data_IF_409543040112
#
_entry.id   IF_409543040112
#
_cell.length_a   1.000
_cell.length_b   1.000
_cell.length_c   1.000
_cell.angle_alpha   90.00
_cell.angle_beta   90.00
_cell.angle_gamma   90.00
#
_symmetry.space_group_name_H-M   'P 1'
#
loop_
_entity.id
_entity.type
_entity.pdbx_description
1 polymer ?
#
# COMPACT_ATOMS: atom_id res chain seq x y z
N UNK A 1 -21.04 50.41 69.23
CA UNK A 1 -20.72 51.89 68.88
C UNK A 1 -19.30 52.27 68.37
N UNK A 2 -18.85 52.80 66.74
CA UNK A 2 -18.25 53.80 66.35
C UNK A 2 -17.07 52.71 65.81
N UNK A 3 -16.55 52.96 65.07
CA UNK A 3 -15.74 53.72 63.81
C UNK A 3 -14.54 53.61 63.84
N UNK A 4 -13.27 53.17 63.18
CA UNK A 4 -12.80 53.65 62.01
C UNK A 4 -11.40 52.85 61.80
N UNK A 5 -11.53 52.69 60.39
CA UNK A 5 -10.18 52.84 59.53
C UNK A 5 -8.97 51.50 59.80
N UNK A 6 -8.35 50.47 58.98
CA UNK A 6 -7.43 51.25 57.37
C UNK A 6 -7.30 50.03 57.24
N UNK A 7 -7.68 49.91 55.93
CA UNK A 7 -6.50 49.84 54.94
C UNK A 7 -7.01 48.85 53.86
N UNK A 8 -6.48 49.94 52.31
CA UNK A 8 -6.47 49.03 51.02
C UNK A 8 -7.20 48.19 50.59
N UNK A 9 -8.03 48.05 49.50
CA UNK A 9 -7.44 48.05 48.04
C UNK A 9 -6.43 46.59 47.49
N UNK A 10 -6.91 46.23 46.43
CA UNK A 10 -7.09 46.52 45.04
C UNK A 10 -8.08 45.47 44.53
N UNK A 11 -9.35 45.86 43.98
CA UNK A 11 -10.51 45.23 43.43
C UNK A 11 -10.10 45.66 41.87
N UNK A 12 -9.68 45.04 41.27
CA UNK A 12 -9.62 45.60 39.59
C UNK A 12 -10.10 44.15 38.54
N UNK A 13 -11.09 43.93 38.35
CA UNK A 13 -11.76 43.36 37.41
C UNK A 13 -11.01 42.30 37.03
N UNK A 14 -11.37 40.93 37.05
CA UNK A 14 -11.41 39.97 36.24
C UNK A 14 -12.23 40.01 34.85
N UNK A 15 -11.52 39.88 33.49
CA UNK A 15 -12.09 39.95 32.58
C UNK A 15 -12.38 38.11 31.88
N UNK A 16 -13.44 37.64 32.21
CA UNK A 16 -13.71 36.91 31.00
C UNK A 16 -13.58 36.52 29.98
N UNK A 17 -12.10 36.10 29.40
CA UNK A 17 -11.86 36.16 28.27
C UNK A 17 -11.91 34.47 27.39
N UNK A 18 -13.18 35.07 26.69
CA UNK A 18 -13.76 33.65 26.09
C UNK A 18 -13.01 32.94 25.18
N UNK A 19 -12.99 31.85 25.30
CA UNK A 19 -12.89 30.32 24.37
C UNK A 19 -12.45 31.19 22.58
N UNK A 20 -11.12 31.01 22.57
CA UNK A 20 -10.87 30.38 20.73
C UNK A 20 -9.75 29.34 21.08
N UNK A 21 -10.17 28.33 21.38
CA UNK A 21 -9.14 27.29 20.84
C UNK A 21 -9.51 26.93 19.24
N UNK A 22 -8.62 27.81 18.27
CA UNK A 22 -8.74 27.42 17.09
C UNK A 22 -8.71 26.14 16.75
N UNK A 23 -9.86 25.26 16.11
CA UNK A 23 -9.61 23.97 15.50
C UNK A 23 -9.10 24.35 14.03
N UNK A 24 -8.20 23.86 13.79
CA UNK A 24 -7.73 23.90 12.07
C UNK A 24 -8.84 23.34 11.29
N UNK A 25 -9.35 24.55 10.55
CA UNK A 25 -10.15 24.48 9.63
C UNK A 25 -9.68 23.41 8.45
N UNK A 26 -9.84 22.18 8.40
CA UNK A 26 -10.27 21.30 7.22
C UNK A 26 -10.72 22.04 5.99
N UNK A 27 -9.99 23.07 5.17
CA UNK A 27 -10.61 23.34 4.44
C UNK A 27 -9.71 22.31 3.19
N UNK A 28 -10.34 21.15 2.78
CA UNK A 28 -10.77 20.54 1.18
C UNK A 28 -10.29 21.42 0.12
N UNK A 29 -8.85 21.87 0.11
CA UNK A 29 -8.31 22.13 -1.46
C UNK A 29 -8.64 21.04 -2.30
N UNK A 30 -9.17 21.44 -3.54
CA UNK A 30 -9.70 20.03 -4.29
C UNK A 30 -8.65 20.41 -5.50
N UNK A 31 -7.20 21.16 -5.41
CA UNK A 31 -6.02 21.26 -6.44
C UNK A 31 -4.81 20.43 -5.33
N UNK A 32 -4.98 19.65 -4.84
CA UNK A 32 -3.96 19.17 -4.55
C UNK A 32 -3.83 17.83 -4.96
N UNK A 33 -2.78 18.44 -6.84
CA UNK A 33 -2.04 17.12 -7.30
C UNK A 33 -0.72 17.20 -6.45
N UNK A 34 -0.27 16.64 -5.37
CA UNK A 34 1.20 16.42 -4.89
C UNK A 34 1.55 15.77 -5.82
N UNK A 35 2.77 16.08 -6.45
CA UNK A 35 3.53 15.43 -6.72
C UNK A 35 4.21 14.48 -5.74
N UNK A 36 3.59 13.19 -5.97
CA UNK A 36 3.76 12.14 -4.73
C UNK A 36 5.26 11.88 -4.54
N UNK A 37 5.80 12.23 -4.08
CA UNK A 37 7.35 11.87 -3.51
C UNK A 37 7.57 10.04 -3.88
N UNK A 38 8.40 9.85 -4.40
CA UNK A 38 8.67 8.60 -5.18
C UNK A 38 8.56 7.64 -3.80
N UNK A 39 7.22 6.67 -3.79
CA UNK A 39 7.51 6.03 -2.57
C UNK A 39 8.42 4.86 -2.33
N UNK A 40 9.47 5.20 -1.72
CA UNK A 40 9.76 4.28 -1.40
C UNK A 40 9.73 2.55 -0.30
N UNK A 41 10.04 1.73 -1.44
CA UNK A 41 9.36 0.39 -0.70
C UNK A 41 10.18 0.32 0.64
N UNK A 42 9.40 -0.49 1.54
CA UNK A 42 9.80 -1.09 2.69
C UNK A 42 9.74 -2.32 2.82
N UNK A 43 10.32 -3.03 4.07
CA UNK A 43 9.70 -4.31 4.22
C UNK A 43 8.73 -4.96 4.63
N UNK A 44 8.03 -5.80 4.19
CA UNK A 44 6.49 -5.99 4.65
C UNK A 44 5.40 -5.54 3.52
N UNK A 45 4.52 -6.09 4.02
CA UNK A 45 3.10 -5.49 3.10
C UNK A 45 3.05 -4.63 2.29
N UNK A 46 3.34 -4.68 1.10
CA UNK A 46 3.28 -3.29 0.36
C UNK A 46 2.42 -3.35 -0.80
N UNK A 47 2.10 -2.50 -1.05
CA UNK A 47 0.63 -2.47 -2.58
C UNK A 47 2.03 -1.82 -3.89
N UNK A 48 2.28 -2.06 -4.93
CA UNK A 48 2.32 -2.02 -5.95
C UNK A 48 2.25 -1.74 -7.17
N UNK A 49 2.75 -0.89 -8.31
CA UNK A 49 1.82 -0.58 -9.44
C UNK A 49 3.06 -0.25 -10.40
N UNK A 50 3.38 -0.88 -11.74
CA UNK A 50 3.96 -0.58 -12.60
C UNK A 50 4.12 -1.47 -13.99
N UNK A 51 4.88 -1.68 -15.27
CA UNK A 51 4.94 -2.18 -15.81
C UNK A 51 5.63 -3.29 -16.12
N UNK A 52 5.42 -4.65 -16.73
CA UNK A 52 6.69 -5.79 -16.23
C UNK A 52 7.20 -5.47 -17.78
N UNK A 53 8.78 -6.08 -17.20
CA UNK A 53 9.74 -5.88 -18.25
C UNK A 53 10.30 -7.23 -18.81
N UNK A 54 9.99 -8.17 -17.64
CA UNK A 54 10.11 -9.66 -18.22
C UNK A 54 9.73 -10.54 -17.24
N UNK A 55 9.86 -11.83 -17.32
CA UNK A 55 9.43 -13.31 -16.82
C UNK A 55 8.70 -14.16 -17.06
N UNK A 56 8.15 -15.00 -16.09
CA UNK A 56 7.50 -16.27 -16.55
C UNK A 56 7.53 -16.85 -16.04
N UNK A 57 7.65 -18.14 -15.96
CA UNK A 57 7.36 -19.16 -14.97
C UNK A 57 9.10 -20.27 -15.19
N UNK A 58 8.81 -19.93 -13.94
CA UNK A 58 10.48 -20.61 -13.44
C UNK A 58 10.77 -21.88 -12.56
N UNK A 59 9.50 -22.64 -12.98
CA UNK A 59 9.26 -23.93 -12.33
C UNK A 59 10.04 -25.15 -12.88
N UNK A 60 10.91 -26.22 -12.65
CA UNK A 60 11.90 -27.09 -13.63
C UNK A 60 10.62 -27.77 -14.19
N UNK A 61 11.04 -28.17 -15.19
CA UNK A 61 10.92 -29.33 -16.19
C UNK A 61 10.72 -30.10 -15.87
N UNK A 62 9.56 -31.45 -16.37
CA UNK A 62 9.11 -32.56 -16.10
C UNK A 62 8.11 -32.66 -14.63
N UNK A 63 7.48 -31.54 -14.13
CA UNK A 63 6.48 -31.84 -13.13
C UNK A 63 5.48 -31.07 -13.95
N UNK A 64 4.51 -32.33 -14.24
CA UNK A 64 2.71 -31.77 -14.93
C UNK A 64 2.01 -31.51 -13.62
N UNK A 65 1.80 -32.24 -12.52
CA UNK A 65 1.19 -31.45 -11.37
C UNK A 65 1.73 -30.84 -10.39
N UNK A 66 2.52 -30.16 -10.30
CA UNK A 66 3.39 -29.52 -9.07
C UNK A 66 2.60 -27.73 -8.94
N UNK A 67 2.66 -27.27 -8.01
CA UNK A 67 3.12 -26.00 -8.19
C UNK A 67 4.11 -25.55 -8.77
N UNK A 68 3.78 -23.65 -9.61
CA UNK A 68 4.28 -23.46 -10.90
C UNK A 68 4.30 -22.12 -10.07
N UNK A 69 5.86 -21.84 -10.06
CA UNK A 69 6.75 -20.55 -9.44
C UNK A 69 6.72 -19.81 -11.01
N UNK A 70 6.08 -18.60 -10.80
CA UNK A 70 5.93 -17.53 -11.73
C UNK A 70 6.75 -16.37 -10.89
N UNK A 71 7.87 -15.55 -11.63
CA UNK A 71 8.79 -14.52 -11.37
C UNK A 71 8.43 -13.13 -12.17
N UNK A 72 7.98 -12.40 -12.12
CA UNK A 72 8.29 -11.00 -13.64
C UNK A 72 9.26 -9.96 -12.91
N UNK A 73 9.81 -9.06 -13.55
CA UNK A 73 10.80 -8.05 -13.41
C UNK A 73 9.62 -6.69 -13.64
N UNK A 74 9.25 -6.18 -12.93
CA UNK A 74 8.30 -4.83 -13.02
C UNK A 74 9.02 -3.60 -12.58
N UNK A 75 8.84 -2.39 -13.61
CA UNK A 75 9.24 -1.05 -13.49
C UNK A 75 7.99 -0.53 -12.56
N UNK A 76 8.55 0.38 -11.23
CA UNK A 76 7.47 0.84 -10.67
C UNK A 76 7.17 2.28 -11.16
N UNK A 77 5.94 2.47 -11.26
CA UNK A 77 5.50 4.18 -11.12
C UNK A 77 7.21 4.79 -10.72
N UNK A 78 7.09 5.07 -9.53
CA UNK A 78 8.30 5.24 -9.93
C UNK A 78 9.77 5.29 -10.12
N UNK A 79 9.73 4.36 -11.04
CA UNK A 79 10.97 3.83 -11.97
C UNK A 79 11.80 3.04 -11.09
N UNK A 80 11.69 2.64 -9.85
CA UNK A 80 12.71 1.64 -9.13
C UNK A 80 11.95 0.10 -10.55
N UNK A 81 12.54 -0.93 -10.09
CA UNK A 81 12.97 -1.96 -10.17
C UNK A 81 13.07 -3.08 -9.53
N UNK A 82 11.67 -4.24 -9.24
CA UNK A 82 11.34 -5.12 -8.60
C UNK A 82 11.11 -6.23 -9.07
N UNK A 83 11.05 -7.36 -8.15
CA UNK A 83 10.79 -8.19 -9.21
C UNK A 83 9.12 -8.54 -8.11
N UNK A 84 8.23 -9.69 -8.95
CA UNK A 84 7.38 -9.55 -8.22
C UNK A 84 6.69 -11.40 -8.59
N UNK A 85 6.81 -11.78 -7.24
CA UNK A 85 6.26 -13.36 -7.81
C UNK A 85 4.93 -14.06 -6.95
N UNK A 86 4.83 -14.99 -7.71
CA UNK A 86 3.49 -15.54 -6.90
C UNK A 86 3.73 -17.26 -7.68
N UNK A 87 2.82 -18.30 -7.04
CA UNK A 87 3.32 -19.25 -7.20
C UNK A 87 1.40 -19.77 -7.33
N UNK A 88 0.90 -20.81 -8.26
CA UNK A 88 0.19 -21.25 -9.21
C UNK A 88 -0.29 -22.57 -8.70
N UNK A 89 -1.08 -22.81 -7.71
CA UNK A 89 -1.32 -24.15 -7.20
C UNK A 89 -1.91 -24.81 -8.19
N UNK A 90 -1.92 -26.42 -9.09
CA UNK A 90 -2.97 -27.11 -9.51
C UNK A 90 -4.25 -27.10 -8.89
N UNK A 91 -5.66 -26.68 -9.48
CA UNK A 91 -6.60 -27.48 -8.94
C UNK A 91 -6.73 -28.84 -8.11
N UNK A 92 -6.74 -28.82 -6.61
CA UNK A 92 -6.89 -29.74 -5.84
C UNK A 92 -8.08 -30.40 -4.98
N UNK A 93 -8.57 -31.20 -4.90
CA UNK A 93 -10.22 -31.53 -4.27
C UNK A 93 -9.36 -31.54 -2.83
N UNK A 94 -8.36 -31.13 -2.14
CA UNK A 94 -7.69 -31.67 -1.14
C UNK A 94 -7.48 -30.03 -0.69
N UNK A 95 -7.53 -29.70 -1.42
CA UNK A 95 -6.61 -27.79 -1.24
C UNK A 95 -7.57 -26.56 -0.02
N UNK A 96 -7.97 -26.65 0.48
CA UNK A 96 -9.40 -25.86 1.46
C UNK A 96 -8.16 -25.66 2.09
N UNK A 97 -7.39 -25.58 2.25
CA UNK A 97 -6.29 -25.43 3.39
C UNK A 97 -5.33 -24.38 2.73
N UNK A 98 -5.23 -24.12 1.20
CA UNK A 98 -4.36 -22.96 0.55
C UNK A 98 -4.88 -21.78 0.71
N UNK A 99 -4.05 -20.83 0.75
CA UNK A 99 -3.79 -19.54 1.15
C UNK A 99 -4.57 -18.82 -0.08
N UNK A 100 -6.09 -17.90 0.06
CA UNK A 100 -7.10 -17.86 -1.53
C UNK A 100 -5.97 -16.31 -1.72
N UNK A 101 -4.71 -16.47 -2.51
CA UNK A 101 -4.76 -14.83 -3.25
C UNK A 101 -5.66 -15.05 -4.59
N UNK A 102 -5.66 -14.01 -4.83
CA UNK A 102 -6.71 -13.31 -5.88
C UNK A 102 -5.87 -12.90 -7.20
N UNK A 103 -6.15 -13.73 -8.54
CA UNK A 103 -5.84 -13.48 -9.46
C UNK A 103 -6.44 -12.96 -10.74
N UNK A 104 -6.00 -12.05 -11.74
CA UNK A 104 -7.11 -11.26 -12.76
C UNK A 104 -6.29 -10.80 -13.40
N UNK A 105 -6.36 -11.58 -14.56
CA UNK A 105 -5.42 -11.12 -15.81
C UNK A 105 -6.31 -10.70 -16.85
N UNK A 106 -5.78 -9.68 -17.43
CA UNK A 106 -6.84 -9.02 -18.48
C UNK A 106 -6.60 -10.14 -19.92
N UNK A 107 -5.81 -10.51 -20.25
CA UNK A 107 -5.49 -11.33 -21.09
C UNK A 107 -5.31 -12.79 -20.95
N UNK A 108 -5.51 -13.28 -19.59
CA UNK A 108 -5.74 -14.82 -19.43
C UNK A 108 -3.94 -14.79 -18.55
N UNK A 109 -3.04 -14.12 -18.88
CA UNK A 109 -1.76 -14.47 -18.09
C UNK A 109 -1.47 -12.91 -18.49
N UNK A 110 0.02 -12.61 -17.15
CA UNK A 110 0.76 -11.84 -17.21
C UNK A 110 1.57 -11.22 -18.33
N UNK A 111 2.00 -10.83 -19.50
CA UNK A 111 2.62 -10.43 -20.89
C UNK A 111 3.68 -9.28 -20.17
N UNK A 112 4.68 -9.17 -21.04
CA UNK A 112 5.35 -8.05 -20.98
C UNK A 112 4.89 -6.89 -21.41
N UNK A 113 4.84 -5.55 -20.97
CA UNK A 113 3.87 -4.69 -21.64
C UNK A 113 2.97 -4.73 -20.85
N UNK A 114 2.43 -5.47 -20.04
CA UNK A 114 1.32 -5.29 -19.32
C UNK A 114 1.17 -4.39 -17.93
N UNK A 115 0.26 -3.42 -17.80
CA UNK A 115 0.75 -2.65 -16.46
C UNK A 115 -0.13 -3.55 -15.10
N UNK A 116 0.62 -4.08 -14.12
CA UNK A 116 0.43 -4.92 -13.01
C UNK A 116 -0.05 -3.65 -11.79
N UNK A 117 -1.19 -4.12 -11.23
CA UNK A 117 -1.33 -3.74 -9.71
C UNK A 117 -0.98 -5.31 -8.95
N UNK A 118 -0.18 -5.22 -7.83
CA UNK A 118 0.14 -6.55 -6.94
C UNK A 118 0.12 -6.04 -5.59
N UNK A 119 -0.21 -6.56 -4.59
CA UNK A 119 -0.23 -6.57 -3.00
C UNK A 119 0.33 -7.82 -2.58
N UNK A 120 1.35 -7.59 -1.86
CA UNK A 120 1.88 -8.55 -1.20
C UNK A 120 3.11 -8.80 -0.02
N UNK A 121 3.84 -9.39 0.24
CA UNK A 121 5.26 -9.21 1.36
C UNK A 121 6.14 -8.34 0.66
N UNK A 122 6.69 -7.47 0.63
CA UNK A 122 7.60 -7.17 0.04
C UNK A 122 9.01 -7.20 1.12
N UNK A 123 10.50 -7.57 0.49
CA UNK A 123 11.23 -7.95 0.79
C UNK A 123 12.45 -7.13 -0.10
N UNK A 124 13.09 -6.11 0.63
CA UNK A 124 13.88 -4.87 0.22
C UNK A 124 15.27 -5.67 0.03
N UNK A 125 15.51 -6.76 0.41
CA UNK A 125 17.14 -7.08 0.77
C UNK A 125 17.32 -8.27 -0.89
N UNK A 126 16.15 -8.79 -1.40
CA UNK A 126 15.88 -9.35 -2.73
C UNK A 126 15.35 -8.71 -3.85
N UNK A 127 15.01 -7.35 -3.40
CA UNK A 127 14.12 -6.52 -4.31
C UNK A 127 12.66 -7.33 -4.76
N UNK A 128 12.05 -8.31 -3.66
CA UNK A 128 11.18 -8.88 -4.00
C UNK A 128 9.86 -8.89 -3.55
N UNK A 129 8.00 -8.23 -4.16
CA UNK A 129 6.95 -8.97 -3.26
C UNK A 129 6.67 -10.15 -3.91
N UNK A 130 6.74 -10.61 -2.60
CA UNK A 130 5.83 -11.91 -2.73
C UNK A 130 4.42 -11.94 -2.53
N UNK A 131 3.50 -12.71 -3.56
CA UNK A 131 2.43 -13.05 -3.45
C UNK A 131 1.77 -14.24 -3.54
N UNK A 132 1.06 -14.24 -1.32
CA UNK A 132 1.25 -15.40 -1.18
C UNK A 132 -0.19 -16.18 -0.16
N UNK A 133 0.12 -14.80 0.61
CA UNK A 133 -1.02 -14.64 1.87
C UNK A 133 -2.61 -14.78 1.18
N UNK A 134 -3.12 -15.02 2.21
CA UNK A 134 -4.91 -14.68 2.00
C UNK A 134 -5.33 -13.34 2.06
N UNK A 135 -5.66 -12.69 1.14
CA UNK A 135 -6.26 -11.10 0.61
C UNK A 135 -5.17 -10.74 -0.23
N UNK A 136 -3.60 -11.63 -0.49
CA UNK A 136 -2.92 -10.88 -1.53
C UNK A 136 -3.87 -10.92 -2.88
N UNK A 137 -3.30 -10.19 -3.83
CA UNK A 137 -3.79 -9.87 -5.42
C UNK A 137 -2.65 -9.48 -6.29
N UNK A 138 -3.12 -10.09 -7.51
CA UNK A 138 -2.43 -9.66 -8.76
C UNK A 138 -3.51 -9.30 -9.69
N UNK A 139 -3.67 -7.84 -10.33
CA UNK A 139 -4.25 -7.98 -11.13
C UNK A 139 -3.49 -6.94 -12.66
N UNK A 140 -3.76 -7.44 -13.53
CA UNK A 140 -3.29 -6.55 -14.66
C UNK A 140 -4.00 -6.09 -15.90
N UNK A 141 -3.65 -5.24 -16.42
CA UNK A 141 -4.69 -4.84 -17.26
C UNK A 141 -3.23 -3.98 -18.68
N UNK A 142 -4.19 -4.20 -20.01
CA UNK A 142 -3.76 -3.71 -20.98
C UNK A 142 -2.76 -2.10 -20.72
N UNK A 143 -3.14 -0.81 -19.90
CA UNK A 143 -2.88 -0.16 -19.70
C UNK A 143 -3.29 0.40 -18.43
N UNK A 144 -2.30 1.51 -17.95
CA UNK A 144 -2.54 2.21 -16.69
C UNK A 144 -4.59 2.57 -16.50
N UNK A 145 -4.88 1.88 -15.58
CA UNK A 145 -6.37 2.25 -15.00
C UNK A 145 -6.54 3.57 -14.52
#
# INVERSE_FOLDING_TARGET
MKQKHLLCLVIVFFPLILLNSCSPANTTDPDNITKRAPQTLQNGIQKVSGIVLSGGDTTPAGLLDAPRTFVYQVKLDGGEEINVTYTAYPPSPVSETQPKIRLAFYAGEINVGDYIIAHGNYDKSTQTLTVAAEGDYIETYSKKP
#
